data_IF_478292917766
#
_entry.id   IF_478292917766
#
_cell.length_a   1.000
_cell.length_b   1.000
_cell.length_c   1.000
_cell.angle_alpha   90.00
_cell.angle_beta   90.00
_cell.angle_gamma   90.00
#
_symmetry.space_group_name_H-M   'P 1'
#
loop_
_entity.id
_entity.type
_entity.pdbx_description
1 polymer ?
#
# COMPACT_ATOMS: atom_id res chain seq x y z
N UNK A 1 -7.30 -9.18 -34.79
CA UNK A 1 -6.28 -9.79 -34.07
C UNK A 1 -6.39 -10.05 -32.56
N UNK A 2 -5.95 -11.38 -32.97
CA UNK A 2 -6.08 -11.83 -31.02
C UNK A 2 -5.61 -11.17 -30.13
N UNK A 3 -5.95 -10.56 -29.17
CA UNK A 3 -5.31 -10.17 -27.92
C UNK A 3 -4.42 -11.39 -27.55
N UNK A 4 -3.62 -11.68 -27.23
CA UNK A 4 -2.84 -12.32 -26.91
C UNK A 4 -2.99 -12.74 -25.05
N UNK A 5 -3.55 -13.29 -24.17
CA UNK A 5 -3.33 -13.56 -22.99
C UNK A 5 -2.41 -14.05 -22.39
N UNK A 6 -1.28 -13.46 -22.77
CA UNK A 6 0.00 -14.22 -22.26
C UNK A 6 0.52 -13.57 -20.65
N UNK A 7 0.97 -14.48 -19.84
CA UNK A 7 0.94 -14.50 -18.24
C UNK A 7 0.04 -13.76 -17.57
N UNK A 8 -0.99 -14.18 -16.99
CA UNK A 8 -1.22 -13.91 -15.68
C UNK A 8 -0.11 -13.90 -14.87
N UNK A 9 1.18 -13.09 -14.59
CA UNK A 9 2.23 -12.91 -13.45
C UNK A 9 1.14 -12.95 -11.93
N UNK A 10 1.91 -13.68 -11.73
CA UNK A 10 1.22 -13.70 -9.91
C UNK A 10 2.34 -12.89 -9.68
N UNK A 11 1.51 -11.56 -9.50
CA UNK A 11 2.15 -10.54 -8.94
C UNK A 11 1.97 -10.44 -7.30
N UNK A 12 2.95 -10.60 -6.81
CA UNK A 12 3.11 -10.58 -5.08
C UNK A 12 2.39 -9.88 -4.89
N UNK A 13 1.29 -10.00 -3.91
CA UNK A 13 0.34 -9.08 -3.59
C UNK A 13 1.42 -7.66 -2.46
N UNK A 14 2.33 -6.62 -3.27
CA UNK A 14 2.42 -5.85 -1.86
C UNK A 14 1.37 -4.36 -1.92
N UNK A 15 1.44 -4.00 -0.32
CA UNK A 15 0.61 -2.92 -0.48
C UNK A 15 1.52 -2.00 0.49
N UNK A 16 1.47 -0.34 0.05
CA UNK A 16 1.96 0.80 0.83
C UNK A 16 1.57 0.32 2.89
N UNK A 17 2.49 -0.12 3.24
CA UNK A 17 2.50 0.15 4.95
C UNK A 17 1.88 1.08 5.21
N UNK A 18 2.12 2.54 4.97
CA UNK A 18 1.11 3.19 5.57
C UNK A 18 -0.65 3.31 5.45
N UNK A 19 -0.80 2.81 4.84
CA UNK A 19 -2.17 2.13 4.91
C UNK A 19 -2.73 2.02 6.29
N UNK A 20 -1.85 1.22 7.00
CA UNK A 20 -2.09 0.77 8.36
C UNK A 20 -1.72 1.87 9.49
N UNK A 21 -1.26 2.98 9.21
CA UNK A 21 -1.43 3.90 9.97
C UNK A 21 -2.50 4.93 10.81
N UNK A 22 -3.75 5.00 10.01
CA UNK A 22 -4.91 5.16 10.63
C UNK A 22 -5.64 4.25 11.78
N UNK A 23 -4.96 2.52 11.71
CA UNK A 23 -6.06 2.07 12.90
C UNK A 23 -4.70 2.57 14.14
N UNK A 24 -3.15 2.73 13.85
CA UNK A 24 -1.82 3.33 14.84
C UNK A 24 -2.50 4.06 15.67
N UNK A 25 -3.45 5.42 14.59
CA UNK A 25 -3.75 6.43 15.54
C UNK A 25 -4.68 6.28 16.21
N UNK A 26 -6.06 5.67 15.36
CA UNK A 26 -7.32 5.65 16.25
C UNK A 26 -6.54 4.70 17.73
N UNK A 27 -6.05 3.99 17.22
CA UNK A 27 -5.29 3.25 18.99
C UNK A 27 -4.82 4.03 20.02
N UNK A 28 -3.38 4.84 19.31
CA UNK A 28 -3.22 6.26 20.36
C UNK A 28 -4.01 7.09 20.86
N UNK A 29 -5.08 7.74 20.39
CA UNK A 29 -6.05 8.76 20.22
C UNK A 29 -7.02 7.69 21.27
N UNK A 30 -7.32 6.55 21.55
CA UNK A 30 -7.86 6.29 22.88
C UNK A 30 -6.71 5.63 24.19
N UNK A 31 -5.58 5.95 23.74
CA UNK A 31 -4.42 5.87 25.04
C UNK A 31 -4.74 4.12 24.86
N UNK A 32 -4.62 3.23 23.81
CA UNK A 32 -4.31 1.72 23.94
C UNK A 32 -3.01 1.39 23.11
N UNK A 33 -2.60 0.70 23.98
CA UNK A 33 -0.98 0.23 23.45
C UNK A 33 -0.77 -0.52 22.94
N UNK A 34 -0.30 0.25 21.24
CA UNK A 34 -0.05 -0.67 20.07
C UNK A 34 1.09 -1.64 20.60
N UNK A 35 1.91 -1.41 21.25
CA UNK A 35 3.15 -2.58 21.33
C UNK A 35 3.16 -3.79 21.26
N UNK A 36 2.50 -4.10 21.64
CA UNK A 36 2.38 -5.41 21.68
C UNK A 36 1.61 -6.64 20.11
N UNK A 37 1.19 -5.75 19.80
CA UNK A 37 0.20 -5.75 18.14
C UNK A 37 1.74 -5.96 17.19
N UNK A 38 2.29 -4.71 17.75
CA UNK A 38 3.41 -4.38 16.72
C UNK A 38 4.66 -5.45 16.90
N UNK A 39 5.08 -6.26 17.86
CA UNK A 39 5.58 -6.71 18.36
C UNK A 39 5.30 -8.36 17.86
N UNK A 40 3.82 -8.71 17.68
CA UNK A 40 3.26 -10.05 17.21
C UNK A 40 3.71 -10.05 15.42
N UNK A 41 4.11 -9.09 14.70
CA UNK A 41 4.22 -8.48 13.36
C UNK A 41 5.71 -8.00 13.02
N UNK A 42 6.57 -8.14 14.27
CA UNK A 42 8.16 -7.26 14.32
C UNK A 42 8.10 -6.30 13.63
N UNK A 43 7.12 -5.56 13.28
CA UNK A 43 6.83 -3.95 12.83
C UNK A 43 7.14 -2.93 14.01
N UNK A 44 8.30 -1.74 13.59
CA UNK A 44 8.22 -0.63 14.37
C UNK A 44 7.24 0.57 13.95
N UNK A 45 6.74 1.42 15.13
CA UNK A 45 5.66 2.48 15.17
C UNK A 45 6.38 3.31 13.38
N UNK A 46 7.10 3.65 13.67
CA UNK A 46 7.59 4.77 12.71
C UNK A 46 7.66 4.06 11.39
N UNK A 47 7.67 3.11 10.81
CA UNK A 47 7.56 2.37 9.64
C UNK A 47 6.26 2.87 8.94
N UNK A 48 5.16 2.61 10.29
CA UNK A 48 3.85 3.05 9.51
C UNK A 48 3.53 4.59 9.20
N UNK A 49 4.41 5.19 9.37
CA UNK A 49 4.72 7.01 9.18
C UNK A 49 5.12 7.08 7.44
N UNK A 50 5.97 6.09 7.44
CA UNK A 50 6.76 6.62 6.38
C UNK A 50 6.26 5.83 4.91
N UNK A 51 5.74 6.82 3.78
CA UNK A 51 5.21 6.95 2.86
C UNK A 51 6.13 5.93 1.64
N UNK A 52 6.93 5.68 1.94
CA UNK A 52 8.29 4.74 0.84
C UNK A 52 8.31 3.63 1.47
N UNK A 53 7.88 2.55 2.37
CA UNK A 53 7.51 1.37 2.68
C UNK A 53 6.59 0.97 2.08
N UNK A 54 7.16 -0.40 1.89
CA UNK A 54 5.77 -1.23 0.99
C UNK A 54 6.15 -2.79 1.66
N UNK A 55 4.93 -3.22 2.01
CA UNK A 55 5.23 -4.53 2.56
C UNK A 55 4.07 -5.98 1.79
N UNK A 56 4.41 -6.86 1.98
CA UNK A 56 3.64 -8.37 1.98
C UNK A 56 2.15 -7.52 2.20
N UNK A 57 0.77 -7.72 1.28
CA UNK A 57 -0.16 -7.58 2.25
C UNK A 57 -0.32 -8.11 3.34
N UNK A 58 -0.66 -9.27 3.51
CA UNK A 58 -0.90 -10.39 4.44
C UNK A 58 0.02 -9.94 5.74
N UNK A 59 0.87 -9.15 5.48
CA UNK A 59 1.57 -8.62 7.08
C UNK A 59 0.43 -7.32 6.97
N UNK A 60 0.07 -6.67 6.61
CA UNK A 60 -1.08 -5.70 6.72
C UNK A 60 -2.00 -6.13 7.38
N UNK A 61 -2.90 -7.18 7.08
CA UNK A 61 -4.11 -7.96 7.57
C UNK A 61 -3.34 -8.85 8.76
N UNK A 62 -2.23 -9.40 9.31
CA UNK A 62 -2.23 -9.80 10.44
C UNK A 62 -1.87 -9.01 11.66
N UNK A 63 -0.88 -7.24 11.29
CA UNK A 63 -0.83 -6.12 12.40
C UNK A 63 -2.40 -5.74 12.34
N UNK A 64 -3.32 -5.83 11.88
CA UNK A 64 -4.71 -4.40 11.67
C UNK A 64 -5.61 -5.72 12.49
N UNK A 65 -5.57 -6.96 12.34
CA UNK A 65 -6.37 -8.17 13.24
C UNK A 65 -5.36 -7.87 14.64
N UNK A 66 -4.01 -7.66 14.44
CA UNK A 66 -3.84 -7.36 15.89
C UNK A 66 -4.09 -5.94 16.94
N UNK A 67 -4.01 -5.29 16.40
CA UNK A 67 -4.22 -4.36 16.36
C UNK A 67 -6.28 -4.26 16.96
N UNK A 68 -6.97 -5.15 16.56
CA UNK A 68 -8.43 -5.56 16.83
C UNK A 68 -8.13 -6.02 17.93
N UNK A 69 -7.46 -7.56 18.71
CA UNK A 69 -7.25 -8.01 19.13
C UNK A 69 -6.63 -7.31 20.92
N UNK A 70 -5.96 -6.52 20.09
CA UNK A 70 -5.18 -5.74 21.82
C UNK A 70 -6.48 -4.40 21.99
N UNK A 71 -6.84 -4.05 20.97
CA UNK A 71 -8.12 -3.09 21.40
C UNK A 71 -9.16 -3.77 21.89
N UNK A 72 -9.57 -5.32 21.92
CA UNK A 72 -11.00 -5.70 21.94
C UNK A 72 -12.05 -5.72 21.05
N UNK A 73 -11.89 -4.80 19.92
CA UNK A 73 -12.21 -4.26 19.29
C UNK A 73 -12.73 -4.53 17.96
N UNK A 74 -14.19 -5.44 17.78
CA UNK A 74 -13.94 -6.61 16.98
C UNK A 74 -14.40 -6.23 15.62
N UNK A 75 -14.73 -4.84 15.29
CA UNK A 75 -15.24 -4.03 14.76
C UNK A 75 -14.41 -2.87 14.06
N UNK A 76 -12.99 -2.92 14.59
CA UNK A 76 -11.77 -1.96 14.62
C UNK A 76 -12.10 -1.31 13.25
N UNK A 77 -11.61 -1.85 12.44
CA UNK A 77 -11.08 -1.61 10.52
C UNK A 77 -12.59 -0.83 10.67
N UNK A 78 -14.07 -1.13 10.47
CA UNK A 78 -14.95 -0.38 10.24
C UNK A 78 -14.86 1.21 10.95
N UNK A 79 -14.47 1.09 12.40
CA UNK A 79 -14.77 1.77 13.38
C UNK A 79 -13.92 3.10 12.59
N UNK A 80 -12.38 2.79 12.42
CA UNK A 80 -11.63 3.08 12.33
C UNK A 80 -12.03 3.84 10.59
N UNK A 81 -12.38 3.18 9.68
CA UNK A 81 -12.87 3.75 8.51
C UNK A 81 -14.28 5.18 8.67
N UNK A 82 -14.92 4.91 9.45
CA UNK A 82 -16.14 5.45 9.65
C UNK A 82 -15.19 7.04 10.44
N UNK A 83 -14.38 7.49 10.75
CA UNK A 83 -13.74 8.86 11.62
C UNK A 83 -12.39 8.70 10.60
N UNK A 84 -12.30 8.04 9.62
CA UNK A 84 -10.98 8.26 8.80
C UNK A 84 -11.23 9.76 7.56
N UNK A 85 -10.03 10.45 7.84
CA UNK A 85 -10.45 11.65 6.97
C UNK A 85 -10.12 11.09 5.27
N UNK A 86 -10.79 11.11 4.74
CA UNK A 86 -10.72 10.07 3.07
C UNK A 86 -10.00 11.21 2.05
N UNK A 87 -9.66 12.48 2.35
CA UNK A 87 -8.88 13.45 2.26
C UNK A 87 -7.34 13.29 2.07
N UNK A 88 -6.90 12.28 3.27
CA UNK A 88 -5.71 12.05 3.91
C UNK A 88 -5.17 10.81 3.69
N UNK A 89 -6.20 10.38 2.30
CA UNK A 89 -5.13 9.20 1.18
C UNK A 89 -4.99 9.68 0.04
N UNK A 90 -3.88 9.45 -0.58
CA UNK A 90 -3.84 10.50 -1.70
C UNK A 90 -4.37 10.25 -3.08
N UNK A 91 -4.22 8.90 -3.30
CA UNK A 91 -5.41 8.41 -4.44
C UNK A 91 -6.70 8.89 -4.43
N UNK A 92 -7.27 9.03 -3.28
CA UNK A 92 -8.68 8.92 -2.70
C UNK A 92 -9.05 10.68 -2.66
N UNK A 93 -8.09 11.11 -2.06
CA UNK A 93 -8.02 12.99 -2.79
C UNK A 93 -7.74 13.35 -4.12
N UNK A 94 -6.71 13.14 -4.58
CA UNK A 94 -6.33 13.20 -5.91
C UNK A 94 -7.57 12.94 -7.09
N UNK A 95 -8.42 11.85 -6.28
CA UNK A 95 -9.62 11.39 -7.30
C UNK A 95 -10.61 12.57 -7.16
N UNK A 96 -10.69 12.79 -5.91
CA UNK A 96 -12.05 13.40 -5.40
C UNK A 96 -11.69 15.01 -6.04
N UNK A 97 -10.72 15.59 -6.36
CA UNK A 97 -9.81 17.04 -6.59
C UNK A 97 -10.35 17.17 -8.01
N UNK A 98 -10.26 15.96 -8.71
CA UNK A 98 -10.12 15.74 -10.55
C UNK A 98 -11.39 15.51 -11.29
N UNK A 99 -12.03 15.23 -10.75
CA UNK A 99 -13.33 14.61 -10.97
C UNK A 99 -14.70 15.78 -10.00
N UNK A 100 -15.85 15.07 -10.93
CA UNK A 100 -17.15 15.87 -10.34
C UNK A 100 -18.11 14.79 -9.79
N UNK A 101 -18.16 13.83 -10.81
CA UNK A 101 -19.10 12.82 -10.42
C UNK A 101 -18.32 11.48 -9.86
N UNK A 102 -19.38 10.51 -10.03
CA UNK A 102 -18.48 9.46 -8.68
C UNK A 102 -17.97 8.25 -9.98
N UNK A 103 -18.87 8.25 -10.99
CA UNK A 103 -17.96 7.77 -12.70
C UNK A 103 -16.91 8.05 -13.35
N UNK A 104 -16.44 9.58 -12.64
CA UNK A 104 -15.29 10.09 -12.77
C UNK A 104 -14.30 9.40 -11.94
N UNK A 105 -15.08 9.74 -10.55
CA UNK A 105 -14.06 8.99 -9.59
C UNK A 105 -13.59 7.91 -9.13
N UNK A 106 -14.52 6.72 -10.03
CA UNK A 106 -14.19 5.27 -9.78
C UNK A 106 -13.04 5.25 -10.72
N UNK A 107 -13.21 5.70 -11.87
CA UNK A 107 -12.54 5.63 -13.10
C UNK A 107 -11.37 6.15 -12.68
N UNK A 108 -11.18 6.99 -12.18
CA UNK A 108 -9.77 7.86 -12.04
C UNK A 108 -9.20 7.42 -10.78
N UNK A 109 -9.80 6.88 -10.18
CA UNK A 109 -9.38 5.96 -8.36
C UNK A 109 -8.63 4.79 -9.14
N UNK A 110 -9.45 3.94 -9.90
CA UNK A 110 -9.32 2.66 -10.15
C UNK A 110 -7.48 2.87 -10.93
N UNK A 111 -7.31 3.86 -11.78
CA UNK A 111 -6.03 4.04 -12.13
C UNK A 111 -4.78 4.34 -11.63
N UNK A 112 -5.26 5.26 -9.80
CA UNK A 112 -4.07 5.38 -8.78
C UNK A 112 -4.09 4.41 -7.78
N UNK A 113 -4.91 3.15 -7.70
CA UNK A 113 -4.69 2.33 -6.95
C UNK A 113 -3.30 1.52 -6.81
N UNK A 114 -2.76 0.93 -8.26
CA UNK A 114 -1.81 0.58 -8.30
C UNK A 114 -0.43 1.53 -7.93
N UNK A 115 -0.54 2.66 -7.52
CA UNK A 115 0.78 3.45 -7.11
C UNK A 115 0.66 3.25 -5.57
N UNK A 116 -0.33 2.55 -4.96
CA UNK A 116 -0.43 2.07 -3.46
C UNK A 116 -0.20 0.46 -3.04
N UNK A 117 -0.65 -0.32 -3.95
CA UNK A 117 -1.21 -1.58 -4.08
C UNK A 117 -0.82 -2.02 -5.13
N UNK A 118 -0.32 -3.57 -5.35
CA UNK A 118 -0.70 -4.71 -6.23
C UNK A 118 -1.29 -5.66 -5.74
N UNK A 119 -1.84 -5.93 -4.87
CA UNK A 119 -2.12 -7.07 -3.97
C UNK A 119 -3.75 -6.82 -4.87
N UNK A 120 -4.50 -6.25 -4.63
CA UNK A 120 -5.96 -5.86 -5.74
C UNK A 120 -5.77 -5.42 -6.83
N UNK A 121 -6.95 -5.73 -7.42
CA UNK A 121 -7.28 -5.07 -8.79
C UNK A 121 -8.74 -4.98 -8.56
N UNK A 122 -8.74 -3.27 -8.81
CA UNK A 122 -10.76 -2.54 -8.70
C UNK A 122 -11.23 -2.46 -10.33
N UNK A 123 -12.16 -2.73 -9.85
CA UNK A 123 -13.19 -2.45 -11.15
C UNK A 123 -14.24 -1.73 -10.86
N UNK A 124 -14.85 -1.18 -11.57
CA UNK A 124 -16.44 -0.61 -11.62
C UNK A 124 -17.10 -0.90 -12.79
N UNK A 125 -18.14 -2.43 -12.74
CA UNK A 125 -19.39 -2.69 -13.82
C UNK A 125 -20.17 -2.01 -13.31
N UNK A 126 -20.66 -1.66 -14.85
CA UNK A 126 -22.22 -1.11 -15.16
C UNK A 126 -23.28 -2.32 -15.83
N UNK A 127 -24.29 -2.42 -15.09
CA UNK A 127 -25.67 -3.13 -15.90
C UNK A 127 -26.47 -1.97 -16.31
N UNK A 128 -27.61 -2.48 -16.18
CA UNK A 128 -28.20 -1.14 -16.96
C UNK A 128 -29.03 -0.82 -15.64
N UNK A 129 -29.40 -1.23 -14.24
CA UNK A 129 -29.89 -0.82 -13.64
C UNK A 129 -29.26 -0.55 -12.26
N UNK A 130 -27.98 -0.97 -12.25
CA UNK A 130 -27.06 -0.90 -10.89
C UNK A 130 -25.36 -1.12 -11.51
N UNK A 131 -24.83 -0.21 -10.79
CA UNK A 131 -23.18 -0.10 -10.47
C UNK A 131 -22.67 -1.34 -9.29
N UNK A 132 -21.55 -1.99 -9.92
CA UNK A 132 -20.81 -2.87 -8.72
C UNK A 132 -19.53 -2.23 -8.93
N UNK A 133 -19.11 -1.24 -7.74
CA UNK A 133 -17.71 -1.51 -7.23
C UNK A 133 -16.82 -2.72 -7.03
N UNK A 134 -15.90 -3.23 -7.45
CA UNK A 134 -15.22 -4.22 -6.80
C UNK A 134 -13.84 -4.03 -6.67
N UNK A 135 -13.54 -5.13 -5.96
CA UNK A 135 -11.96 -4.87 -5.30
C UNK A 135 -11.79 -6.74 -4.86
N UNK A 136 -10.57 -7.10 -6.12
CA UNK A 136 -10.47 -8.26 -6.07
C UNK A 136 -9.03 -8.42 -5.64
N UNK A 137 -9.15 -9.92 -4.82
CA UNK A 137 -7.81 -10.13 -4.73
C UNK A 137 -7.17 -10.98 -5.23
N UNK A 138 -5.30 -10.28 -5.73
CA UNK A 138 -4.54 -11.24 -6.72
C UNK A 138 -4.72 -12.50 -6.15
N UNK A 139 -4.54 -12.82 -4.72
CA UNK A 139 -4.07 -14.10 -4.30
C UNK A 139 -5.30 -14.53 -3.58
N UNK A 140 -5.56 -15.60 -2.70
CA UNK A 140 -6.33 -16.34 -1.76
C UNK A 140 -5.59 -15.66 -0.65
N UNK A 141 -5.92 -14.72 0.42
CA UNK A 141 -5.22 -14.93 1.85
C UNK A 141 -5.05 -16.02 2.45
N UNK A 142 -3.83 -16.39 3.37
CA UNK A 142 -3.74 -17.27 4.12
C UNK A 142 -3.63 -16.17 5.80
N UNK A 143 -4.00 -15.36 6.02
CA UNK A 143 -4.37 -14.12 7.21
C UNK A 143 -5.47 -13.58 6.36
N UNK A 144 -6.59 -14.08 7.09
CA UNK A 144 -8.37 -13.35 6.84
C UNK A 144 -7.88 -11.91 6.70
N UNK A 145 -8.18 -11.13 5.86
CA UNK A 145 -8.41 -9.74 5.59
C UNK A 145 -9.97 -8.89 6.08
N UNK A 146 -10.18 -9.64 7.87
CA UNK A 146 -11.31 -8.81 8.19
C UNK A 146 -11.40 -7.50 8.90
N UNK A 147 -10.79 -7.10 9.18
CA UNK A 147 -10.42 -5.40 9.67
C UNK A 147 -10.32 -4.86 8.45
N UNK A 148 -9.22 -5.09 7.43
CA UNK A 148 -9.06 -4.18 6.06
C UNK A 148 -10.57 -4.54 4.88
N UNK A 149 -11.50 -5.39 5.19
CA UNK A 149 -12.69 -5.38 4.75
C UNK A 149 -13.48 -4.99 5.32
N UNK A 150 -13.69 -4.63 6.92
CA UNK A 150 -14.53 -3.77 7.73
C UNK A 150 -14.32 -2.08 7.17
N UNK A 151 -12.91 -1.55 7.06
CA UNK A 151 -12.38 -0.40 6.79
C UNK A 151 -12.78 0.01 5.11
N UNK A 152 -12.99 -0.98 4.30
CA UNK A 152 -13.09 -0.63 2.86
C UNK A 152 -14.60 -0.64 3.12
N UNK A 153 -15.56 -1.11 3.58
CA UNK A 153 -17.02 -1.24 3.95
C UNK A 153 -17.69 0.51 4.16
N UNK A 154 -16.73 0.98 5.29
CA UNK A 154 -17.04 2.29 5.87
C UNK A 154 -16.77 3.56 4.96
N UNK A 155 -15.17 2.79 4.67
CA UNK A 155 -15.05 4.09 3.20
C UNK A 155 -16.15 4.31 1.88
N UNK A 156 -16.41 2.91 1.50
CA UNK A 156 -17.12 3.26 -0.09
C UNK A 156 -18.55 3.46 0.62
N UNK A 157 -19.17 3.20 1.43
CA UNK A 157 -20.42 3.50 2.09
C UNK A 157 -20.54 4.85 2.39
N UNK A 158 -19.48 5.58 3.39
CA UNK A 158 -19.16 6.78 3.44
C UNK A 158 -19.24 7.64 2.46
N UNK A 159 -18.59 7.08 1.22
CA UNK A 159 -18.31 8.24 -0.07
C UNK A 159 -19.77 7.90 -0.73
N UNK A 160 -20.35 7.42 -0.83
CA UNK A 160 -21.86 7.14 -1.46
C UNK A 160 -23.28 7.92 -0.73
N UNK A 161 -22.75 7.68 0.40
CA UNK A 161 -23.82 8.80 1.81
C UNK A 161 -23.29 10.07 0.97
N UNK A 162 -22.19 10.51 0.84
CA UNK A 162 -21.52 11.86 0.95
C UNK A 162 -22.21 12.63 -0.41
N UNK A 163 -21.90 11.66 -1.02
CA UNK A 163 -22.24 12.20 -2.79
C UNK A 163 -24.08 12.12 -3.22
N UNK A 164 -24.53 11.26 -2.61
CA UNK A 164 -26.15 10.88 -2.64
C UNK A 164 -26.87 11.83 -1.95
N UNK A 165 -26.40 12.49 -0.89
CA UNK A 165 -26.94 13.40 -0.03
C UNK A 165 -28.81 12.49 0.87
N UNK A 166 -29.20 13.72 0.73
CA UNK A 166 -31.00 13.64 0.77
C UNK A 166 -31.43 12.19 0.41
N UNK A 167 -30.75 11.99 -1.14
CA UNK A 167 -31.66 10.69 -1.94
C UNK A 167 -31.13 9.30 -1.40
N UNK A 168 -30.13 9.22 -0.16
CA UNK A 168 -29.55 8.06 0.33
C UNK A 168 -30.67 6.94 1.00
N UNK A 169 -30.93 5.79 -0.04
CA UNK A 169 -31.58 4.53 0.24
C UNK A 169 -30.48 3.29 0.68
N UNK A 170 -30.75 3.07 1.87
CA UNK A 170 -29.55 1.95 2.17
C UNK A 170 -29.92 0.55 1.99
N UNK A 171 -31.89 0.73 1.52
CA UNK A 171 -31.87 -0.53 0.76
C UNK A 171 -31.32 -1.06 -0.62
N UNK A 172 -31.36 0.09 -1.31
CA UNK A 172 -30.66 0.13 -2.30
C UNK A 172 -28.90 -0.51 -2.51
N UNK A 173 -28.41 -0.29 -1.18
CA UNK A 173 -27.30 -0.83 -1.30
C UNK A 173 -26.46 -2.25 -0.51
N UNK A 174 -26.05 -2.64 -1.66
CA UNK A 174 -25.07 -4.08 -0.98
C UNK A 174 -23.92 -4.43 -0.72
N UNK A 175 -23.82 -4.57 0.01
CA UNK A 175 -21.84 -5.20 0.73
C UNK A 175 -21.78 -6.61 0.12
N UNK A 176 -21.09 -6.76 -0.30
CA UNK A 176 -20.51 -8.51 0.08
C UNK A 176 -19.36 -8.94 0.15
N UNK A 177 -18.72 -9.42 0.81
CA UNK A 177 -17.38 -10.04 0.57
C UNK A 177 -17.25 -11.47 1.47
N UNK A 178 -16.13 -12.39 1.76
CA UNK A 178 -16.28 -13.49 2.03
C UNK A 178 -16.17 -12.85 3.93
N UNK A 179 -15.42 -12.06 3.89
CA UNK A 179 -14.92 -12.06 5.14
C UNK A 179 -15.75 -10.55 5.71
N UNK A 180 -16.95 -11.19 5.98
CA UNK A 180 -18.05 -10.15 7.20
C UNK A 180 -17.58 -9.94 8.40
N UNK A 181 -17.10 -10.56 8.91
CA UNK A 181 -16.81 -10.88 10.40
C UNK A 181 -16.73 -9.50 10.97
N UNK A 182 -16.05 -8.56 10.22
CA UNK A 182 -15.32 -7.17 10.43
C UNK A 182 -16.77 -6.25 10.35
N UNK A 183 -17.97 -7.04 10.36
CA UNK A 183 -19.19 -6.11 9.58
C UNK A 183 -20.49 -6.18 10.83
N UNK A 184 -21.44 -5.53 11.54
CA UNK A 184 -22.48 -5.94 12.06
C UNK A 184 -23.17 -6.06 10.52
N UNK A 185 -24.13 -7.30 11.33
CA UNK A 185 -25.20 -7.50 9.76
C UNK A 185 -26.00 -6.50 9.35
N UNK A 186 -26.49 -5.34 10.09
CA UNK A 186 -27.26 -4.34 10.14
C UNK A 186 -26.50 -3.30 9.50
N UNK A 187 -25.70 -3.18 9.70
CA UNK A 187 -24.16 -1.64 8.95
C UNK A 187 -24.92 -0.57 8.26
N UNK A 188 -25.69 0.16 9.13
CA UNK A 188 -26.84 1.73 8.53
C UNK A 188 -27.35 1.33 7.75
N UNK A 189 -27.87 -0.03 7.68
CA UNK A 189 -29.28 -0.07 7.18
C UNK A 189 -29.15 -1.25 5.63
N UNK A 190 -27.32 -1.28 4.96
CA UNK A 190 -27.37 -2.15 3.90
C UNK A 190 -27.76 -3.34 4.06
N UNK A 191 -27.61 -3.64 2.93
CA UNK A 191 -27.97 -5.02 3.00
C UNK A 191 -26.08 -5.78 2.62
N UNK A 192 -25.94 -6.46 4.04
CA UNK A 192 -24.32 -7.34 4.05
C UNK A 192 -24.65 -8.64 3.83
N UNK A 193 -23.69 -9.33 2.96
CA UNK A 193 -24.05 -10.86 2.01
C UNK A 193 -22.89 -11.15 2.22
N UNK A 194 -22.54 -12.79 1.90
CA UNK A 194 -21.32 -13.22 1.56
C UNK A 194 -21.29 -13.15 -0.12
N UNK A 195 -19.62 -12.59 -0.21
CA UNK A 195 -19.56 -12.47 -1.98
C UNK A 195 -18.65 -13.86 -2.22
N UNK A 196 -19.03 -13.83 -3.63
CA UNK A 196 -18.75 -15.30 -3.86
C UNK A 196 -16.91 -15.89 -3.98
N UNK A 197 -16.47 -14.04 -4.16
CA UNK A 197 -14.76 -14.51 -4.59
C UNK A 197 -13.81 -14.21 -3.45
N UNK A 198 -12.82 -14.03 -2.95
CA UNK A 198 -11.96 -12.88 -1.62
C UNK A 198 -11.49 -11.92 -1.92
N UNK A 199 -12.28 -11.47 -2.49
CA UNK A 199 -12.49 -9.47 -2.62
C UNK A 199 -13.76 -8.85 -1.50
N UNK A 200 -13.91 -7.98 -2.11
CA UNK A 200 -15.13 -7.24 -1.58
C UNK A 200 -15.85 -6.46 -2.72
N UNK A 201 -16.98 -6.38 -2.25
CA UNK A 201 -17.79 -5.19 -3.62
C UNK A 201 -19.32 -4.88 -3.38
N UNK A 202 -19.29 -3.24 -3.64
CA UNK A 202 -20.41 -2.57 -3.22
C UNK A 202 -21.37 -2.18 -4.81
N UNK A 203 -22.12 -2.73 -4.25
CA UNK A 203 -23.10 -2.39 -5.29
C UNK A 203 -24.35 -1.67 -4.92
N UNK A 204 -25.38 -0.37 -6.00
CA UNK A 204 -25.29 0.81 -5.63
C UNK A 204 -26.63 1.25 -7.26
N UNK A 205 -27.44 1.60 -7.44
CA UNK A 205 -27.83 2.23 -8.45
C UNK A 205 -26.94 2.81 -9.27
N UNK A 206 -27.23 2.71 -10.55
CA UNK A 206 -26.42 3.29 -11.70
C UNK A 206 -26.62 4.97 -12.18
N UNK A 207 -28.01 5.47 -11.63
CA UNK A 207 -27.58 6.80 -11.24
C UNK A 207 -27.24 7.59 -10.93
N UNK A 208 -26.43 6.88 -9.56
CA UNK A 208 -25.63 7.49 -8.45
C UNK A 208 -24.37 7.73 -9.00
N UNK A 209 -23.85 7.27 -10.23
CA UNK A 209 -22.99 7.12 -10.84
C UNK A 209 -22.34 9.01 -11.31
N UNK A 210 -23.99 9.47 -11.73
CA UNK A 210 -24.00 10.63 -12.34
C UNK A 210 -23.93 11.72 -11.41
N UNK A 211 -24.11 11.53 -9.73
CA UNK A 211 -24.19 12.56 -9.51
C UNK A 211 -22.99 13.33 -8.88
N UNK A 212 -23.30 14.81 -8.88
CA UNK A 212 -22.00 15.53 -8.63
C UNK A 212 -21.55 15.20 -7.10
N UNK A 213 -20.27 15.08 -6.61
CA UNK A 213 -20.17 15.13 -6.00
C UNK A 213 -19.37 16.62 -5.51
N UNK A 214 -19.83 17.15 -4.48
CA UNK A 214 -18.86 18.86 -3.92
C UNK A 214 -17.76 18.32 -3.36
N UNK A 215 -16.68 18.71 -4.73
CA UNK A 215 -15.33 19.32 -4.14
C UNK A 215 -15.23 20.38 -3.46
N UNK A 216 -14.97 19.83 -1.86
CA UNK A 216 -14.53 21.52 -1.53
C UNK A 216 -13.32 22.44 -1.80
N UNK A 217 -13.04 23.15 -2.43
CA UNK A 217 -12.54 23.44 -2.99
C UNK A 217 -10.93 24.48 -2.09
N UNK A 218 -11.22 23.98 -0.72
CA UNK A 218 -10.37 23.92 0.89
C UNK A 218 -9.46 23.29 0.35
N UNK A 219 -9.14 21.64 0.09
CA UNK A 219 -8.31 20.83 0.37
C UNK A 219 -6.88 21.38 -0.45
N UNK A 220 -5.89 21.74 0.45
CA UNK A 220 -4.77 21.98 -0.42
C UNK A 220 -4.27 20.97 -1.22
N UNK A 221 -3.65 21.32 -2.27
CA UNK A 221 -2.97 20.07 -3.08
C UNK A 221 -2.56 18.48 -2.27
N UNK A 222 -2.63 17.96 -2.22
CA UNK A 222 -1.31 17.00 -1.48
C UNK A 222 -0.53 16.80 -2.34
N UNK A 223 0.67 16.97 -1.96
CA UNK A 223 1.93 16.63 -3.33
C UNK A 223 1.97 14.88 -2.61
N UNK A 224 0.76 14.78 -3.75
CA UNK A 224 1.66 13.24 -3.66
C UNK A 224 3.00 13.22 -3.94
N UNK A 225 3.43 12.52 -3.14
CA UNK A 225 5.32 11.58 -3.23
C UNK A 225 5.26 11.52 -4.72
N UNK A 226 5.75 11.59 -5.52
CA UNK A 226 6.34 11.95 -6.61
C UNK A 226 6.95 10.18 -6.68
N UNK A 227 6.14 9.23 -6.33
CA UNK A 227 6.62 7.98 -7.02
C UNK A 227 5.65 7.45 -8.23
N UNK A 228 5.92 7.91 -9.25
CA UNK A 228 5.20 7.05 -10.37
C UNK A 228 5.58 5.73 -10.82
N UNK A 229 6.22 5.01 -9.75
CA UNK A 229 6.82 3.43 -9.59
C UNK A 229 5.54 2.81 -9.03
N UNK A 230 4.99 1.58 -10.53
CA UNK A 230 4.16 0.82 -10.02
C UNK A 230 4.76 0.06 -9.15
N UNK A 231 3.96 -0.33 -7.75
CA UNK A 231 4.33 -1.42 -6.47
C UNK A 231 4.93 -2.62 -7.23
N UNK A 232 6.18 -3.00 -7.08
CA UNK A 232 7.07 -3.87 -7.09
C UNK A 232 7.60 -4.97 -6.07
N UNK A 233 7.96 -6.15 -5.74
CA UNK A 233 9.09 -6.62 -5.13
C UNK A 233 10.54 -5.94 -5.24
N UNK A 234 10.57 -5.11 -6.04
CA UNK A 234 11.74 -4.50 -6.78
C UNK A 234 11.67 -3.33 -5.60
N UNK A 235 10.77 -2.61 -6.02
CA UNK A 235 10.37 -1.21 -5.25
C UNK A 235 9.96 -1.26 -3.81
N UNK A 236 9.54 -2.63 -3.29
CA UNK A 236 9.14 -3.15 -2.01
C UNK A 236 10.59 -3.17 -0.95
N UNK A 237 11.82 -4.24 -1.87
CA UNK A 237 12.97 -4.63 -1.15
C UNK A 237 13.59 -3.49 -1.05
N UNK A 238 13.40 -2.35 -1.56
CA UNK A 238 14.74 -0.91 -1.87
C UNK A 238 14.13 -0.32 -1.09
N UNK A 239 12.54 0.34 -0.55
CA UNK A 239 11.86 0.64 0.27
C UNK A 239 12.34 0.41 2.14
N UNK A 240 12.44 -1.34 2.29
CA UNK A 240 13.13 -1.63 3.52
C UNK A 240 14.11 -1.79 3.69
N UNK A 241 15.10 -1.90 2.82
CA UNK A 241 16.37 -1.78 2.72
C UNK A 241 17.44 -0.30 2.66
N UNK A 242 16.88 0.67 2.89
CA UNK A 242 17.07 1.72 2.48
C UNK A 242 18.15 2.13 3.67
N UNK A 243 17.57 1.99 4.68
CA UNK A 243 18.13 2.58 6.33
C UNK A 243 19.21 1.06 6.93
N UNK A 244 19.13 0.07 5.81
CA UNK A 244 19.88 -1.17 6.39
C UNK A 244 21.08 -1.47 5.84
N UNK A 245 21.49 -0.84 4.75
CA UNK A 245 22.93 -1.05 3.51
C UNK A 245 23.79 -1.31 4.88
N UNK A 246 24.35 -0.89 5.96
CA UNK A 246 24.80 -0.91 6.78
C UNK A 246 25.50 -2.65 7.98
N UNK A 247 23.95 -2.81 7.50
CA UNK A 247 23.96 -4.17 8.01
C UNK A 247 24.33 -5.54 7.37
N UNK A 248 25.29 -6.31 8.27
CA UNK A 248 26.08 -7.63 7.78
C UNK A 248 26.01 -8.17 7.14
N UNK A 249 24.40 -8.70 7.23
CA UNK A 249 23.10 -9.38 6.68
C UNK A 249 22.56 -9.34 6.35
N UNK A 250 22.34 -9.68 4.85
CA UNK A 250 21.04 -8.84 3.80
C UNK A 250 20.64 -9.88 3.07
N UNK A 251 20.59 -11.51 3.83
CA UNK A 251 20.17 -12.78 3.05
C UNK A 251 18.85 -12.21 2.89
N UNK A 252 18.35 -13.35 2.23
CA UNK A 252 16.47 -13.49 2.06
C UNK A 252 15.66 -13.91 3.10
N UNK A 253 16.20 -14.57 3.86
CA UNK A 253 15.59 -14.18 5.01
C UNK A 253 15.39 -13.36 5.88
N UNK A 254 16.03 -12.61 6.29
CA UNK A 254 15.82 -11.22 6.94
C UNK A 254 15.50 -10.43 6.02
N UNK A 255 15.82 -10.39 4.43
CA UNK A 255 14.78 -9.29 3.78
C UNK A 255 13.23 -9.80 3.79
N UNK A 256 13.30 -11.03 3.70
CA UNK A 256 11.69 -11.42 3.02
C UNK A 256 10.82 -11.21 4.91
N UNK A 257 11.59 -11.53 5.61
CA UNK A 257 10.93 -11.24 6.74
C UNK A 257 10.54 -9.73 7.38
N UNK A 258 11.57 -8.76 6.66
CA UNK A 258 10.96 -7.25 6.70
C UNK A 258 9.59 -7.03 5.87
N UNK A 259 9.75 -7.80 4.91
CA UNK A 259 8.51 -7.68 3.66
C UNK A 259 7.43 -8.05 4.11
N UNK A 260 7.58 -9.15 5.36
CA UNK A 260 6.34 -10.04 5.68
C UNK A 260 6.05 -11.47 4.73
N UNK A 261 6.52 -11.40 3.59
CA UNK A 261 6.94 -12.75 2.85
C UNK A 261 7.59 -14.18 3.08
N UNK A 262 7.28 -15.59 2.86
CA UNK A 262 8.24 -16.06 2.85
C UNK A 262 9.40 -16.09 1.53
N UNK A 263 10.78 -16.56 2.19
CA UNK A 263 11.94 -16.74 1.44
C UNK A 263 11.62 -17.05 0.25
N UNK A 264 11.16 -17.96 -0.01
CA UNK A 264 11.32 -19.01 -1.56
C UNK A 264 10.19 -18.21 -2.17
N UNK A 265 8.82 -17.61 -2.19
CA UNK A 265 7.85 -16.76 -2.65
C UNK A 265 8.65 -15.53 -3.38
N UNK A 266 9.71 -14.76 -2.70
CA UNK A 266 10.37 -13.59 -2.33
C UNK A 266 11.63 -13.86 -3.37
N UNK A 267 12.20 -14.92 -3.09
CA UNK A 267 13.12 -15.47 -4.55
C UNK A 267 13.10 -15.11 -6.11
N UNK A 268 11.12 -16.23 -5.68
CA UNK A 268 10.77 -16.43 -6.95
C UNK A 268 10.13 -15.13 -7.85
N UNK A 269 10.03 -14.07 -6.60
CA UNK A 269 9.06 -13.06 -7.46
C UNK A 269 10.71 -12.20 -7.87
N UNK A 270 11.51 -11.91 -7.42
CA UNK A 270 12.78 -11.05 -7.90
C UNK A 270 13.11 -11.92 -9.95
N UNK A 271 13.44 -13.39 -9.13
CA UNK A 271 13.60 -14.28 -10.71
C UNK A 271 12.73 -13.57 -11.74
N UNK A 272 11.58 -13.65 -11.29
CA UNK A 272 10.04 -13.07 -12.56
C UNK A 272 10.37 -12.03 -13.10
N UNK A 273 10.92 -11.00 -12.24
CA UNK A 273 11.30 -9.68 -12.77
C UNK A 273 12.76 -9.68 -13.30
N UNK A 274 13.44 -10.98 -13.55
CA UNK A 274 14.54 -11.06 -14.22
C UNK A 274 15.75 -10.41 -13.30
N UNK A 275 15.58 -10.49 -11.86
CA UNK A 275 16.90 -9.93 -11.23
C UNK A 275 17.10 -11.03 -10.19
N UNK A 276 18.11 -10.39 -8.96
CA UNK A 276 18.28 -11.14 -7.84
C UNK A 276 18.71 -10.16 -6.70
N UNK A 277 18.13 -10.91 -5.18
CA UNK A 277 19.01 -10.03 -4.24
C UNK A 277 20.00 -9.33 -4.03
N UNK A 278 21.36 -9.77 -4.80
CA UNK A 278 22.43 -9.39 -4.28
C UNK A 278 22.63 -8.20 -5.33
N UNK A 279 22.30 -8.54 -6.76
CA UNK A 279 22.23 -7.63 -7.55
C UNK A 279 21.14 -6.18 -7.30
N UNK A 280 20.02 -6.60 -6.81
CA UNK A 280 19.66 -5.26 -6.03
C UNK A 280 19.65 -4.65 -5.26
N UNK A 281 20.52 -5.49 -4.35
CA UNK A 281 21.33 -4.54 -3.30
C UNK A 281 22.52 -3.69 -3.87
N UNK A 282 23.43 -4.53 -4.22
CA UNK A 282 23.89 -3.38 -5.39
C UNK A 282 24.05 -2.27 -6.20
N UNK A 283 22.64 -2.33 -6.77
CA UNK A 283 22.08 -1.16 -7.41
C UNK A 283 21.34 -0.10 -6.70
N UNK A 284 20.99 -0.48 -5.08
CA UNK A 284 20.81 0.41 -4.58
C UNK A 284 21.60 1.06 -3.78
N UNK A 285 22.73 0.44 -3.21
CA UNK A 285 23.74 0.92 -2.64
C UNK A 285 24.65 1.65 -3.79
N UNK A 286 24.42 2.11 -5.14
CA UNK A 286 25.06 2.64 -6.14
C UNK A 286 24.56 3.88 -6.46
N UNK A 287 22.69 3.79 -6.15
CA UNK A 287 21.37 4.71 -6.20
C UNK A 287 21.87 5.90 -5.14
N UNK A 288 22.20 5.11 -4.04
CA UNK A 288 22.51 6.03 -2.62
C UNK A 288 23.39 6.53 -2.70
N UNK A 289 24.36 6.07 -3.17
CA UNK A 289 26.16 6.36 -2.83
C UNK A 289 26.09 7.80 -3.92
N UNK A 290 25.38 7.84 -5.30
CA UNK A 290 25.34 8.53 -6.26
C UNK A 290 24.44 10.00 -5.62
N UNK A 291 23.37 9.78 -4.71
CA UNK A 291 22.54 10.46 -4.08
C UNK A 291 23.55 11.43 -2.78
N UNK A 292 23.84 10.76 -2.29
CA UNK A 292 25.11 11.39 -1.47
C UNK A 292 26.57 12.16 -1.94
N UNK A 293 26.95 11.61 -2.87
CA UNK A 293 27.59 12.31 -3.18
C UNK A 293 27.61 13.21 -4.24
N UNK A 294 26.40 13.91 -5.11
CA UNK A 294 25.54 14.89 -5.26
C UNK A 294 25.43 15.67 -4.55
N UNK A 295 25.05 15.91 -3.24
CA UNK A 295 24.66 16.62 -2.35
C UNK A 295 26.29 17.09 -1.40
N UNK A 296 27.25 16.87 -1.56
CA UNK A 296 28.33 16.75 -0.97
C UNK A 296 28.62 17.25 0.38
N UNK A 297 27.84 16.42 1.07
CA UNK A 297 27.37 16.59 2.61
C UNK A 297 28.15 15.84 3.66
N UNK A 298 28.76 14.83 2.99
CA UNK A 298 29.41 13.24 3.21
C UNK A 298 30.78 13.53 2.69
N UNK A 299 31.45 13.14 3.72
CA UNK A 299 33.07 12.72 3.03
C UNK A 299 32.62 10.99 2.49
N UNK A 300 33.13 10.35 1.80
CA UNK A 300 33.53 9.21 1.14
C UNK A 300 33.54 8.26 1.50
N UNK A 301 34.57 8.54 3.11
CA UNK A 301 34.83 7.37 3.72
C UNK A 301 33.28 6.81 4.69
N UNK A 302 32.77 8.35 4.61
CA UNK A 302 31.56 8.01 5.31
C UNK A 302 30.09 7.99 4.50
N UNK A 303 30.15 8.04 3.33
CA UNK A 303 29.69 7.06 2.69
C UNK A 303 29.59 5.52 2.50
N UNK A 304 30.90 5.52 2.56
CA UNK A 304 31.20 3.95 2.28
C UNK A 304 31.17 3.01 3.69
N UNK A 305 30.99 3.94 5.00
CA UNK A 305 30.50 3.06 5.90
C UNK A 305 28.75 3.08 6.21
N UNK A 306 28.52 4.17 5.97
CA UNK A 306 26.80 4.28 5.63
C UNK A 306 25.86 2.93 4.64
N UNK A 307 27.08 2.35 3.64
CA UNK A 307 26.50 1.65 2.74
C UNK A 307 27.38 0.53 3.20
N UNK A 308 27.60 0.16 4.47
CA UNK A 308 28.15 -1.57 4.85
C UNK A 308 29.74 -1.72 4.67
N UNK A 309 30.67 -0.46 3.91
CA UNK A 309 31.88 -1.12 3.46
C UNK A 309 32.19 -0.67 4.42
N UNK A 310 33.41 -1.72 4.76
CA UNK A 310 34.77 -1.65 6.53
C UNK A 310 35.36 -0.27 5.94
N UNK A 311 35.90 -0.02 4.61
CA UNK A 311 36.83 1.02 4.94
C UNK A 311 36.09 2.04 3.10
N UNK A 312 37.43 3.28 3.17
CA UNK A 312 36.83 4.28 1.59
C UNK A 312 37.81 3.40 0.41
N UNK A 313 38.59 2.53 0.64
CA UNK A 313 38.76 1.76 -0.45
C UNK A 313 38.39 0.30 -1.19
N UNK A 314 37.44 0.09 -0.25
CA UNK A 314 36.88 -0.91 -0.84
C UNK A 314 35.41 -0.59 -0.91
N UNK A 315 34.78 0.44 -0.85
CA UNK A 315 33.88 1.34 -1.39
C UNK A 315 34.22 1.56 -2.55
N UNK A 316 35.43 2.21 -2.93
CA UNK A 316 35.44 3.09 -3.99
C UNK A 316 36.08 2.12 -5.15
N UNK A 317 36.47 0.96 -4.99
CA UNK A 317 36.29 -0.58 -5.84
C UNK A 317 35.17 -0.99 -6.34
N UNK A 318 34.34 -1.05 -5.34
CA UNK A 318 32.59 -0.91 -5.71
C UNK A 318 32.05 -0.53 -6.18
N UNK A 319 32.15 0.95 -5.81
CA UNK A 319 31.99 2.06 -7.42
C UNK A 319 32.31 2.29 -8.17
N UNK A 320 33.62 2.29 -8.69
CA UNK A 320 34.08 1.91 -9.83
C UNK A 320 33.62 0.96 -10.49
N UNK A 321 34.20 -0.27 -10.10
CA UNK A 321 33.40 -1.52 -10.71
C UNK A 321 31.78 -1.34 -11.14
N UNK A 322 30.96 -0.86 -10.28
CA UNK A 322 29.41 -0.70 -11.19
C UNK A 322 29.38 0.39 -12.18
N UNK A 323 30.04 1.85 -11.85
CA UNK A 323 29.84 3.09 -12.76
C UNK A 323 30.75 2.88 -13.82
N UNK A 324 31.91 3.00 -13.07
CA UNK A 324 33.16 3.21 -14.39
C UNK A 324 34.02 4.10 -13.91
N UNK A 325 33.40 4.93 -12.79
CA UNK A 325 34.52 6.17 -12.31
C UNK A 325 34.53 6.14 -10.44
N UNK A 326 35.52 6.60 -10.17
CA UNK A 326 35.73 6.64 -9.01
C UNK A 326 34.46 7.55 -8.57
N UNK A 327 34.39 7.34 -6.70
CA UNK A 327 33.61 8.51 -6.45
C UNK A 327 34.23 9.96 -6.37
N UNK A 328 35.28 10.30 -6.54
CA UNK A 328 35.68 11.46 -6.32
C UNK A 328 35.32 12.42 -7.61
N UNK A 329 35.46 11.39 -9.03
CA UNK A 329 35.65 11.55 -10.20
C UNK A 329 34.32 12.06 -10.19
N UNK A 330 32.82 11.25 -9.97
CA UNK A 330 31.62 11.52 -10.09
C UNK A 330 31.31 12.66 -9.25
N UNK A 331 31.75 13.39 -8.02
CA UNK A 331 31.40 14.12 -7.36
C UNK A 331 31.88 15.77 -7.82
N UNK A 332 32.88 15.51 -8.21
CA UNK A 332 33.67 16.67 -9.18
C UNK A 332 32.97 16.83 -10.71
N UNK A 333 31.89 16.04 -11.18
CA UNK A 333 30.99 16.10 -12.59
C UNK A 333 32.18 15.46 -13.82
N UNK A 334 33.85 14.66 -13.42
CA UNK A 334 34.46 14.59 -14.23
C UNK A 334 34.29 13.03 -14.90
#
# INVERSE_FOLDING_TARGET
>A
MPFNATSREHSEGFIRLSLAAPFLQYLTERKINPQPALDQVGLKAELLTDPSVFVHSELVYGLVNAFSEVSGDRYLGLNVGETFNLQEWPPFAQALQTTKTLFEFFTRFVGLVPQESNSVRHSLIIEADKATYRIERQQEPTVPPVQVTGFGAALYVRLLQTVVGDSWDSSRVRWESRYINGLPIDYKGIEVGLGPDPGMQISFPVEWLFLHHVSDGSARPIASPQHDEEVTVVAALRSVLRDKLDETDLGPEMVAGLLGIQPERFLKALQQQGTTLPREIKRLRVDIAKKHLKEDRMTIAEIGLMLGYSDKSHFTRFFRGQTGMTPTKFRLGL
#
